data_IF_770592843112
#
_entry.id   IF_770592843112
#
_cell.length_a   1.000
_cell.length_b   1.000
_cell.length_c   1.000
_cell.angle_alpha   90.00
_cell.angle_beta   90.00
_cell.angle_gamma   90.00
#
_symmetry.space_group_name_H-M   'P 1'
#
loop_
_entity.id
_entity.type
_entity.pdbx_description
1 polymer ?
#
# COMPACT_ATOMS: atom_id res chain seq x y z
N UNK A 1 1.01 -23.45 -1.57
CA UNK A 1 -0.38 -23.46 -1.23
C UNK A 1 -0.67 -22.26 -2.30
N UNK A 2 -1.96 -22.33 -2.95
CA UNK A 2 -2.25 -22.22 -4.44
C UNK A 2 -2.81 -20.35 -3.83
N UNK A 3 -2.12 -19.86 -5.19
CA UNK A 3 -2.32 -18.87 -5.70
C UNK A 3 -4.05 -18.52 -6.13
N UNK A 4 -5.09 -18.54 -5.45
CA UNK A 4 -6.42 -18.78 -6.32
C UNK A 4 -6.54 -16.94 -7.18
N UNK A 5 -6.14 -17.01 -8.50
CA UNK A 5 -6.35 -15.98 -9.06
C UNK A 5 -7.83 -16.15 -9.92
N UNK A 6 -7.91 -15.55 -10.19
CA UNK A 6 -9.61 -15.04 -10.27
C UNK A 6 -9.06 -14.77 -12.12
N UNK A 7 -9.27 -15.85 -12.87
CA UNK A 7 -9.17 -15.71 -14.30
C UNK A 7 -10.22 -15.42 -15.28
N UNK A 8 -9.84 -14.18 -15.56
CA UNK A 8 -11.53 -13.67 -16.59
C UNK A 8 -10.99 -14.17 -18.06
N UNK A 9 -11.97 -15.25 -18.82
CA UNK A 9 -11.88 -15.44 -19.92
C UNK A 9 -12.90 -14.34 -20.77
N UNK A 10 -12.04 -13.70 -21.80
CA UNK A 10 -12.45 -12.45 -22.53
C UNK A 10 -13.48 -12.52 -22.96
N UNK A 11 -13.60 -13.68 -23.85
CA UNK A 11 -14.66 -13.70 -25.07
C UNK A 11 -16.04 -13.82 -24.32
N UNK A 12 -15.83 -14.46 -23.02
CA UNK A 12 -17.22 -14.80 -22.29
C UNK A 12 -17.10 -13.48 -21.52
N UNK A 13 -16.57 -12.77 -20.76
CA UNK A 13 -17.07 -10.99 -20.29
C UNK A 13 -17.85 -10.22 -21.55
N UNK A 14 -17.12 -10.41 -22.46
CA UNK A 14 -17.92 -9.72 -23.80
C UNK A 14 -19.26 -9.79 -24.65
N UNK A 15 -19.04 -11.56 -24.39
CA UNK A 15 -20.82 -11.98 -24.96
C UNK A 15 -21.74 -11.21 -23.70
N UNK A 16 -21.18 -11.28 -22.17
CA UNK A 16 -22.01 -10.96 -21.10
C UNK A 16 -22.54 -9.47 -21.08
N UNK A 17 -21.32 -8.42 -21.71
CA UNK A 17 -21.34 -6.77 -21.96
C UNK A 17 -22.04 -6.70 -23.33
N UNK A 18 -22.06 -7.41 -24.12
CA UNK A 18 -23.13 -6.92 -25.16
C UNK A 18 -24.24 -6.18 -25.13
N UNK A 19 -24.77 -6.50 -24.37
CA UNK A 19 -26.37 -6.17 -23.82
C UNK A 19 -25.98 -4.72 -23.33
N UNK A 20 -24.76 -4.18 -22.72
CA UNK A 20 -24.65 -2.99 -21.95
C UNK A 20 -23.19 -1.77 -22.49
N UNK A 21 -23.13 -2.68 -23.64
CA UNK A 21 -21.92 -2.04 -24.62
C UNK A 21 -21.96 -2.51 -25.83
N UNK A 22 -22.64 -1.65 -26.68
CA UNK A 22 -22.30 -2.11 -28.16
C UNK A 22 -21.48 -2.53 -28.61
N UNK A 23 -21.68 -3.53 -29.99
CA UNK A 23 -20.83 -3.84 -30.30
C UNK A 23 -19.53 -3.43 -30.94
N UNK A 24 -19.78 -2.92 -31.39
CA UNK A 24 -18.59 -2.02 -31.84
C UNK A 24 -17.41 -1.69 -30.84
N UNK A 25 -17.83 -1.28 -29.74
CA UNK A 25 -17.11 -0.94 -28.35
C UNK A 25 -16.06 -2.78 -28.46
N UNK A 26 -16.87 -3.78 -28.33
CA UNK A 26 -16.23 -5.10 -28.06
C UNK A 26 -15.42 -5.96 -28.82
N UNK A 27 -15.83 -5.68 -29.91
CA UNK A 27 -14.58 -5.77 -31.34
C UNK A 27 -13.58 -4.42 -30.85
N UNK A 28 -13.57 -3.77 -30.99
CA UNK A 28 -12.24 -2.75 -30.13
C UNK A 28 -11.44 -3.23 -29.25
N UNK A 29 -12.38 -3.93 -27.52
CA UNK A 29 -11.61 -4.79 -26.77
C UNK A 29 -11.32 -5.52 -27.02
N UNK A 30 -11.48 -6.42 -27.91
CA UNK A 30 -11.10 -8.18 -28.66
C UNK A 30 -9.65 -7.60 -29.09
N UNK A 31 -9.40 -6.56 -30.07
CA UNK A 31 -8.65 -6.38 -30.90
C UNK A 31 -7.12 -5.74 -29.65
N UNK A 32 -7.77 -5.05 -28.60
CA UNK A 32 -6.97 -4.58 -27.41
C UNK A 32 -6.58 -5.13 -26.20
N UNK A 33 -7.63 -6.10 -25.49
CA UNK A 33 -7.05 -6.97 -24.37
C UNK A 33 -6.03 -8.54 -25.46
N UNK A 34 -5.10 -8.20 -25.30
CA UNK A 34 -3.95 -9.13 -25.86
C UNK A 34 -3.65 -10.26 -25.12
N UNK A 35 -3.68 -9.74 -23.43
CA UNK A 35 -3.37 -10.98 -22.34
C UNK A 35 -4.48 -11.01 -21.64
N UNK A 36 -4.45 -12.58 -20.81
CA UNK A 36 -5.73 -12.76 -19.98
C UNK A 36 -5.33 -11.80 -18.87
N UNK A 37 -6.82 -11.19 -18.62
CA UNK A 37 -7.30 -10.22 -17.32
C UNK A 37 -7.14 -10.94 -15.90
N UNK A 38 -6.42 -10.93 -14.94
CA UNK A 38 -5.88 -11.48 -13.86
C UNK A 38 -5.83 -10.83 -12.49
N UNK A 39 -7.47 -11.06 -11.81
CA UNK A 39 -7.44 -10.43 -10.84
C UNK A 39 -6.64 -11.12 -9.49
N UNK A 40 -6.19 -10.07 -8.59
CA UNK A 40 -6.37 -11.36 -7.11
C UNK A 40 -7.43 -11.57 -6.49
N UNK A 41 -7.59 -12.64 -5.87
CA UNK A 41 -8.94 -12.89 -4.95
C UNK A 41 -8.98 -11.67 -3.83
N UNK A 42 -10.66 -11.97 -3.29
CA UNK A 42 -10.72 -10.77 -2.70
C UNK A 42 -9.99 -10.86 -1.35
N UNK A 43 -9.23 -12.36 -0.80
CA UNK A 43 -8.79 -12.11 0.70
C UNK A 43 -7.60 -11.09 0.46
N UNK A 44 -6.75 -11.58 -0.91
CA UNK A 44 -5.53 -10.53 -1.24
C UNK A 44 -5.70 -9.21 -1.29
N UNK A 45 -6.79 -8.88 -1.88
CA UNK A 45 -7.16 -7.63 -1.96
C UNK A 45 -7.38 -6.92 -0.93
N UNK A 46 -8.92 -7.39 0.18
CA UNK A 46 -9.11 -7.08 1.25
C UNK A 46 -7.54 -6.80 2.41
N UNK A 47 -6.67 -7.68 1.94
CA UNK A 47 -5.40 -7.96 2.92
C UNK A 47 -4.85 -5.95 2.45
N UNK A 48 -4.49 -6.24 0.80
CA UNK A 48 -4.31 -4.63 0.93
C UNK A 48 -4.63 -3.44 0.74
N UNK A 49 -5.78 -3.55 0.64
CA UNK A 49 -6.63 -2.57 1.06
C UNK A 49 -6.76 -1.97 2.75
N UNK A 50 -6.54 -3.07 3.38
CA UNK A 50 -5.93 -2.62 4.94
C UNK A 50 -4.96 -2.14 5.37
N UNK A 51 -4.26 -2.60 4.36
CA UNK A 51 -2.54 -2.25 4.43
C UNK A 51 -2.20 -0.73 3.82
N UNK A 52 -3.04 -0.56 2.72
CA UNK A 52 -3.02 0.95 2.02
C UNK A 52 -3.66 1.64 3.06
N UNK A 53 -4.99 1.32 3.70
CA UNK A 53 -5.53 2.37 4.51
C UNK A 53 -4.78 2.64 5.90
N UNK A 54 -3.96 1.78 6.24
CA UNK A 54 -3.39 1.76 7.43
C UNK A 54 -1.97 3.59 7.04
N UNK A 55 -1.84 3.45 5.66
CA UNK A 55 -0.70 4.42 4.71
C UNK A 55 -1.82 5.82 4.60
N UNK A 56 -2.84 5.47 4.46
CA UNK A 56 -3.77 6.84 3.87
C UNK A 56 -4.14 8.21 4.69
N UNK A 57 -3.37 8.02 5.83
CA UNK A 57 -3.32 9.15 6.44
C UNK A 57 -2.03 10.12 6.18
N UNK A 58 -2.45 11.21 6.31
CA UNK A 58 -0.89 12.49 5.69
C UNK A 58 0.14 12.23 6.45
N UNK A 59 -0.31 12.05 8.20
CA UNK A 59 1.05 12.00 9.26
C UNK A 59 1.54 11.11 9.03
N UNK A 60 1.19 10.01 9.08
CA UNK A 60 1.26 8.87 8.90
C UNK A 60 2.66 8.31 7.41
N UNK A 61 2.27 9.46 6.31
CA UNK A 61 3.35 8.94 5.19
C UNK A 61 4.11 10.00 5.83
N UNK A 62 3.81 11.21 6.10
CA UNK A 62 5.10 11.61 6.25
C UNK A 62 6.29 10.92 7.68
N UNK A 63 5.56 10.57 8.45
CA UNK A 63 6.66 9.53 8.97
C UNK A 63 7.40 8.35 8.62
N UNK A 64 6.32 7.58 7.50
CA UNK A 64 7.20 6.99 7.04
C UNK A 64 8.61 6.88 5.82
N UNK A 65 7.92 8.30 5.07
CA UNK A 65 9.13 8.72 4.56
C UNK A 65 10.46 9.12 5.05
N UNK A 66 10.16 9.83 6.80
CA UNK A 66 11.26 10.44 7.25
C UNK A 66 12.24 9.06 7.73
N UNK A 67 11.65 8.02 8.21
CA UNK A 67 12.07 6.71 8.32
C UNK A 67 12.52 6.01 6.97
N UNK A 68 12.41 6.11 6.49
CA UNK A 68 13.11 5.66 4.82
C UNK A 68 14.09 6.23 4.58
N UNK A 69 14.51 7.57 5.25
CA UNK A 69 15.71 8.33 4.98
C UNK A 69 16.93 7.90 6.00
N UNK A 70 16.24 7.69 7.43
CA UNK A 70 17.08 7.15 8.34
C UNK A 70 16.30 6.80 9.75
N UNK A 71 16.92 6.22 10.32
CA UNK A 71 15.74 5.66 11.87
C UNK A 71 15.93 6.94 13.14
N UNK A 72 15.11 7.67 13.66
CA UNK A 72 15.22 8.41 14.30
C UNK A 72 13.84 8.16 15.60
N UNK A 73 14.54 8.97 16.81
CA UNK A 73 13.88 8.46 17.82
C UNK A 73 12.58 9.65 18.18
N UNK A 74 11.55 9.47 18.51
CA UNK A 74 9.89 9.66 18.45
C UNK A 74 10.06 11.39 18.87
N UNK A 75 10.65 11.83 19.46
CA UNK A 75 11.12 13.41 19.83
C UNK A 75 11.28 14.12 18.41
N UNK A 76 12.64 13.63 17.61
CA UNK A 76 12.83 14.47 15.83
C UNK A 76 12.26 14.25 15.53
N UNK A 77 11.30 12.74 15.22
CA UNK A 77 9.43 13.38 14.43
C UNK A 77 9.19 14.22 15.06
N UNK A 78 8.38 14.26 15.70
CA UNK A 78 7.84 15.37 16.66
C UNK A 78 8.51 16.81 16.40
N UNK A 79 9.59 17.09 16.38
CA UNK A 79 10.11 18.07 16.00
C UNK A 79 9.94 18.76 14.93
N UNK A 80 10.31 17.60 13.69
CA UNK A 80 10.33 17.80 12.55
C UNK A 80 8.91 17.88 11.55
N UNK A 81 7.91 17.26 12.48
CA UNK A 81 6.58 17.67 11.50
C UNK A 81 5.83 18.84 12.61
N UNK A 82 6.44 19.14 13.75
CA UNK A 82 5.91 20.20 14.24
C UNK A 82 4.63 19.50 15.52
N UNK A 83 4.48 18.27 15.51
CA UNK A 83 3.32 17.64 15.93
C UNK A 83 4.05 17.10 17.83
N UNK A 84 2.68 17.58 18.48
CA UNK A 84 2.87 16.38 19.94
C UNK A 84 3.80 15.30 19.75
N UNK A 85 4.27 14.84 20.52
CA UNK A 85 5.28 13.64 20.96
C UNK A 85 4.12 12.55 20.89
N UNK A 86 2.74 12.63 22.34
CA UNK A 86 1.96 12.12 21.97
C UNK A 86 0.86 11.49 20.58
N UNK A 87 0.81 12.31 20.20
CA UNK A 87 0.24 12.43 18.93
C UNK A 87 1.41 11.31 17.82
N UNK A 88 1.96 11.61 17.47
CA UNK A 88 3.22 10.46 16.75
C UNK A 88 3.83 9.57 17.45
N UNK A 89 3.61 9.50 18.73
CA UNK A 89 3.67 7.96 19.33
C UNK A 89 2.79 7.20 19.12
N UNK A 90 1.16 7.69 18.73
CA UNK A 90 -0.09 6.83 18.67
C UNK A 90 0.41 6.45 17.29
N UNK A 91 0.82 7.33 16.44
CA UNK A 91 1.03 6.50 14.86
C UNK A 91 1.57 5.45 14.83
N UNK A 92 2.95 5.68 15.47
CA UNK A 92 4.41 4.86 15.12
C UNK A 92 3.69 3.52 16.03
N UNK A 93 2.53 3.71 16.68
CA UNK A 93 2.49 2.86 17.22
C UNK A 93 1.63 1.57 16.33
N UNK A 94 0.38 2.34 15.56
CA UNK A 94 -0.28 2.12 14.62
C UNK A 94 0.66 0.90 13.44
N UNK A 95 1.63 2.04 13.11
CA UNK A 95 2.64 1.27 12.22
C UNK A 95 3.58 0.18 12.53
N UNK A 96 3.59 -0.04 13.83
CA UNK A 96 4.25 -0.59 14.11
C UNK A 96 3.16 -2.07 14.61
N UNK A 97 2.27 -1.90 14.89
CA UNK A 97 1.42 -3.18 14.63
C UNK A 97 0.75 -3.30 13.31
N UNK A 98 1.08 -2.49 12.72
CA UNK A 98 0.90 -2.87 11.00
C UNK A 98 2.51 -3.73 10.67
N UNK A 99 3.43 -3.62 11.14
CA UNK A 99 4.12 -4.22 10.69
C UNK A 99 5.08 -3.41 9.67
N UNK A 100 4.88 -2.00 9.81
CA UNK A 100 5.41 -1.23 8.63
C UNK A 100 6.42 -0.33 9.29
N UNK A 101 6.91 -0.11 10.45
CA UNK A 101 8.02 0.39 10.88
C UNK A 101 8.36 -0.93 12.22
N UNK A 102 9.88 -0.62 12.09
CA UNK A 102 10.36 -1.59 13.68
C UNK A 102 10.73 -0.04 14.72
N UNK A 103 11.41 -0.66 15.60
CA UNK A 103 11.80 -0.01 16.90
C UNK A 103 12.93 -0.64 17.46
N UNK A 104 14.06 -0.03 17.67
CA UNK A 104 15.34 -0.71 18.80
C UNK A 104 15.29 0.05 20.03
N UNK A 105 16.29 -0.29 21.09
CA UNK A 105 17.04 0.74 21.87
C UNK A 105 18.21 0.85 21.72
N UNK A 106 18.63 2.25 21.83
CA UNK A 106 19.53 2.62 21.70
C UNK A 106 20.11 3.42 22.96
N UNK A 107 20.72 2.78 23.97
CA UNK A 107 20.82 3.46 25.38
C UNK A 107 19.57 3.65 25.91
N UNK A 108 19.64 5.24 26.45
CA UNK A 108 17.93 5.45 26.92
C UNK A 108 16.92 5.70 25.89
N UNK A 109 17.26 5.89 24.75
CA UNK A 109 16.22 6.11 23.46
C UNK A 109 16.07 4.95 22.72
N UNK A 110 14.94 5.21 22.09
CA UNK A 110 13.90 4.77 21.12
C UNK A 110 14.09 5.09 20.03
N UNK A 111 14.89 4.18 18.96
CA UNK A 111 15.23 4.41 17.65
C UNK A 111 14.12 4.09 16.83
N UNK A 112 12.99 4.65 15.72
CA UNK A 112 12.23 3.74 14.74
C UNK A 112 12.97 4.06 13.37
N UNK A 113 12.43 2.22 12.79
CA UNK A 113 13.28 2.48 11.20
C UNK A 113 11.77 2.03 10.45
N UNK A 114 12.32 2.32 9.36
CA UNK A 114 10.82 1.76 8.62
C UNK A 114 11.56 -0.09 7.84
N UNK A 115 10.30 -1.07 7.96
CA UNK A 115 10.98 -2.03 7.45
C UNK A 115 10.90 -2.49 6.23
N UNK A 116 12.21 -2.82 5.62
CA UNK A 116 12.22 -3.21 3.92
C UNK A 116 10.76 -4.06 4.03
N UNK A 117 10.19 -3.48 2.89
CA UNK A 117 8.74 -3.76 2.35
C UNK A 117 8.65 -3.36 0.52
N UNK A 118 8.98 -3.93 -0.07
CA UNK A 118 8.73 -3.69 -1.86
C UNK A 118 8.12 -2.81 -2.17
N UNK A 119 6.47 -2.83 -1.34
CA UNK A 119 5.28 -2.24 -1.96
C UNK A 119 5.52 -0.72 -1.11
N UNK A 120 6.14 -0.30 -0.39
CA UNK A 120 6.58 0.81 0.41
C UNK A 120 7.74 1.67 -0.42
N UNK A 121 8.58 0.60 -0.82
CA UNK A 121 9.79 1.16 -1.52
C UNK A 121 9.04 2.20 -2.90
N UNK A 122 8.17 0.80 -4.11
CA UNK A 122 7.43 1.62 -4.59
C UNK A 122 6.63 2.82 -4.57
N UNK A 123 6.24 2.94 -3.00
CA UNK A 123 5.16 4.04 -3.15
C UNK A 123 5.99 5.52 -2.67
N UNK A 124 7.44 5.40 -1.86
CA UNK A 124 8.02 6.18 -2.07
C UNK A 124 8.98 6.91 -3.18
N UNK A 125 9.06 5.74 -4.20
CA UNK A 125 9.90 6.06 -5.52
C UNK A 125 8.73 7.53 -6.11
N UNK A 126 7.26 7.55 -6.05
CA UNK A 126 6.69 8.04 -6.73
C UNK A 126 6.54 9.28 -5.79
N UNK A 127 7.11 9.45 -4.56
CA UNK A 127 7.03 11.02 -3.76
C UNK A 127 8.65 11.73 -4.16
N UNK A 128 9.54 11.71 -4.64
CA UNK A 128 10.74 11.51 -4.58
C UNK A 128 11.50 12.12 -6.10
#
# INVERSE_FOLDING_TARGET
>A
MSDNKIDIYIDRILEESAFRCGIEILDIMKRRIKKKIVIPNDEKLSKLAKYLSLLSNPIRLKIVFLLSQTELPVCIISSILGLEQSLVSHHLAVLRRANIVGAKSVGKYRLYYLKTNSLLENILNELS
#
